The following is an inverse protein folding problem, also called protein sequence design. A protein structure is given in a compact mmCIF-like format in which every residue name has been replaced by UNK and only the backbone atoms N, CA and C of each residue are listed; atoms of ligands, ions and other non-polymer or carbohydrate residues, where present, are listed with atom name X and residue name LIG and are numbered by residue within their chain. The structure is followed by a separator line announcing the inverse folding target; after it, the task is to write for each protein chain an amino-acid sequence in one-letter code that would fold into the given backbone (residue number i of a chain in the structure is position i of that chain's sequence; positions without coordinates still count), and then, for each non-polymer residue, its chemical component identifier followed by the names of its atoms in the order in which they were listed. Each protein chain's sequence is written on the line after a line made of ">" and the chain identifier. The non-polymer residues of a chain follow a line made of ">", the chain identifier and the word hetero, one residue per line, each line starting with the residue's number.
data_IF_905354316980
#
_entry.id   IF_905354316980
#
_cell.length_a   1.000
_cell.length_b   1.000
_cell.length_c   1.000
_cell.angle_alpha   90.00
_cell.angle_beta   90.00
_cell.angle_gamma   90.00
#
_symmetry.space_group_name_H-M   'P 1'
#
loop_
_entity.id
_entity.type
_entity.pdbx_description
1 polymer ?
#
# COMPACT_ATOMS: atom_id res chain seq x y z
N UNK A 1 -8.37 -13.40 -6.31
CA UNK A 1 -8.19 -12.04 -6.26
C UNK A 1 -6.72 -12.00 -7.08
N UNK A 2 -7.02 -11.02 -7.98
CA UNK A 2 -5.18 -10.73 -8.85
C UNK A 2 -4.26 -10.50 -8.55
N UNK A 3 -3.21 -11.22 -8.86
CA UNK A 3 -1.80 -10.87 -8.79
C UNK A 3 -1.04 -9.69 -9.19
N UNK A 4 -0.19 -9.29 -8.85
CA UNK A 4 0.53 -8.30 -9.36
C UNK A 4 0.64 -8.34 -10.85
N UNK A 5 1.62 -9.46 -10.99
CA UNK A 5 1.70 -9.33 -12.55
C UNK A 5 0.26 -9.22 -13.32
N UNK A 6 -1.05 -9.48 -12.81
CA UNK A 6 -2.19 -9.53 -13.77
C UNK A 6 -3.18 -8.29 -13.56
N UNK A 7 -2.98 -7.39 -12.70
CA UNK A 7 -2.78 -5.71 -12.52
C UNK A 7 -1.58 -5.28 -13.35
N UNK A 8 -0.82 -5.34 -13.78
CA UNK A 8 0.59 -4.98 -14.75
C UNK A 8 -0.14 -4.95 -15.94
N UNK A 9 -0.85 -5.55 -16.35
CA UNK A 9 -1.61 -6.08 -17.45
C UNK A 9 -3.27 -5.23 -17.66
N UNK A 10 -3.65 -4.41 -16.82
CA UNK A 10 -4.29 -3.78 -16.28
C UNK A 10 -4.85 -2.60 -17.37
N UNK A 11 -5.93 -2.19 -18.42
CA UNK A 11 -5.84 -1.62 -18.88
C UNK A 11 -6.00 0.12 -18.37
N UNK A 12 -6.55 0.07 -16.98
CA UNK A 12 -6.30 1.36 -16.34
C UNK A 12 -4.84 1.85 -15.87
N UNK A 13 -3.73 0.74 -16.65
CA UNK A 13 -2.11 0.69 -16.34
C UNK A 13 -1.24 1.36 -17.99
N UNK A 14 -1.99 0.51 -18.33
CA UNK A 14 -1.27 0.27 -19.97
C UNK A 14 -1.66 1.48 -20.75
N UNK A 15 -3.03 2.48 -20.15
CA UNK A 15 -3.26 3.44 -21.42
C UNK A 15 -3.16 4.67 -20.26
N UNK A 16 -1.99 4.27 -19.31
CA UNK A 16 -1.20 5.45 -18.79
C UNK A 16 -0.56 6.31 -19.52
N UNK A 17 0.04 7.60 -20.36
CA UNK A 17 1.07 8.03 -21.54
C UNK A 17 2.18 7.70 -20.28
N UNK A 18 2.06 8.30 -19.04
CA UNK A 18 3.46 8.35 -18.54
C UNK A 18 3.94 7.09 -17.76
N UNK A 19 3.42 5.54 -18.17
CA UNK A 19 4.36 4.51 -18.15
C UNK A 19 4.37 3.36 -19.05
N UNK A 20 5.93 4.03 -18.99
CA UNK A 20 6.84 3.59 -19.80
C UNK A 20 8.18 2.80 -18.77
N UNK A 21 8.03 3.14 -17.71
CA UNK A 21 9.25 2.61 -16.50
C UNK A 21 8.50 1.00 -15.89
N UNK A 22 9.38 -0.06 -15.88
CA UNK A 22 8.99 -1.34 -15.11
C UNK A 22 8.61 -1.32 -13.59
N UNK A 23 9.56 -0.26 -13.04
CA UNK A 23 9.22 -0.31 -11.55
C UNK A 23 7.93 0.46 -11.40
N UNK A 24 7.90 1.53 -11.79
CA UNK A 24 6.46 2.83 -12.10
C UNK A 24 5.02 1.42 -12.38
N UNK A 25 5.34 0.67 -13.47
CA UNK A 25 4.37 0.15 -13.29
C UNK A 25 3.33 -0.99 -12.24
N UNK A 26 4.63 -1.46 -11.51
CA UNK A 26 4.63 -2.35 -10.64
C UNK A 26 3.98 -1.90 -9.55
N UNK A 27 4.68 -0.83 -9.34
CA UNK A 27 3.85 0.42 -7.69
C UNK A 27 2.64 1.01 -8.26
N UNK A 28 2.04 1.32 -10.01
CA UNK A 28 0.65 1.43 -9.93
C UNK A 28 -0.16 0.16 -10.06
N UNK A 29 0.22 -1.32 -10.33
CA UNK A 29 -0.40 -2.42 -10.02
C UNK A 29 -1.01 -2.82 -8.59
N UNK A 30 0.44 -2.76 -7.43
CA UNK A 30 0.19 -2.59 -6.42
C UNK A 30 -0.92 -1.43 -5.62
N UNK A 31 -0.58 -0.48 -6.38
CA UNK A 31 -1.87 0.71 -5.81
C UNK A 31 -3.00 0.44 -6.42
N UNK A 32 -3.49 -0.06 -7.30
CA UNK A 32 -4.84 -0.70 -8.29
C UNK A 32 -5.26 -1.76 -7.75
N UNK A 33 -4.52 -2.62 -7.21
CA UNK A 33 -4.66 -4.27 -6.29
C UNK A 33 -5.67 -3.57 -4.99
N UNK A 34 -4.71 -2.46 -4.12
CA UNK A 34 -4.80 -1.93 -2.55
C UNK A 34 -6.26 -1.10 -2.85
N UNK A 35 -6.72 -0.70 -4.20
CA UNK A 35 -7.75 0.37 -4.58
C UNK A 35 -9.04 -0.57 -4.77
N UNK A 36 -9.01 -1.74 -5.54
CA UNK A 36 -9.74 -2.58 -5.69
C UNK A 36 -10.33 -3.58 -3.88
N UNK A 37 -9.22 -4.22 -3.38
CA UNK A 37 -9.70 -4.67 -2.57
C UNK A 37 -9.96 -3.55 -1.05
N UNK A 38 -9.75 -2.04 -1.41
CA UNK A 38 -10.30 -1.69 -0.64
C UNK A 38 -11.71 -0.94 -0.81
N UNK A 39 -12.27 -1.75 -2.05
CA UNK A 39 -13.50 -0.39 -2.84
C UNK A 39 -14.97 -0.68 -1.94
N UNK A 40 -15.20 0.69 -1.90
CA UNK A 40 -16.78 0.38 -0.84
C UNK A 40 -16.20 0.16 1.11
N UNK A 41 -14.95 0.36 1.53
CA UNK A 41 -14.88 0.53 2.72
C UNK A 41 -15.08 1.65 2.96
N UNK A 42 -15.17 2.11 4.29
CA UNK A 42 -15.26 3.43 4.95
C UNK A 42 -13.57 3.92 4.87
N UNK A 43 -13.69 4.76 5.09
CA UNK A 43 -11.79 5.80 5.45
C UNK A 43 -11.54 4.62 6.69
N UNK A 44 -12.49 4.68 7.75
CA UNK A 44 -11.92 3.87 8.69
C UNK A 44 -11.15 2.50 8.66
N UNK A 45 -12.47 1.93 7.85
CA UNK A 45 -11.73 0.54 7.62
C UNK A 45 -10.59 0.10 6.30
N UNK A 46 -10.83 0.98 5.64
CA UNK A 46 -9.21 1.41 4.80
C UNK A 46 -8.22 1.54 5.32
N UNK A 47 -8.02 2.58 6.45
CA UNK A 47 -6.81 2.64 7.48
C UNK A 47 -6.57 1.41 7.97
N UNK A 48 -7.35 0.68 8.71
CA UNK A 48 -7.24 -0.83 9.70
C UNK A 48 -6.69 -1.70 8.94
N UNK A 49 -7.67 -1.75 7.56
CA UNK A 49 -6.52 -2.79 6.62
C UNK A 49 -5.53 -2.68 6.34
N UNK A 50 -5.18 -1.43 5.59
CA UNK A 50 -3.79 -0.93 5.41
C UNK A 50 -2.92 -0.88 6.18
N UNK A 51 -3.32 -1.00 7.75
CA UNK A 51 -2.19 -0.87 8.84
C UNK A 51 -1.63 -2.10 9.03
N UNK A 52 -2.92 -3.17 9.22
CA UNK A 52 -3.04 -4.50 9.09
C UNK A 52 -1.74 -5.05 7.93
N UNK A 53 -1.90 -5.36 6.77
CA UNK A 53 -1.40 -5.44 5.80
C UNK A 53 0.26 -5.31 6.15
N UNK A 54 -0.02 -3.91 6.21
CA UNK A 54 1.72 -3.32 6.57
C UNK A 54 2.26 -4.14 7.69
N UNK A 55 1.42 -4.07 8.62
CA UNK A 55 1.81 -5.55 9.99
C UNK A 55 2.37 -6.58 9.80
N UNK A 56 1.54 -7.26 8.88
CA UNK A 56 2.17 -8.27 8.63
C UNK A 56 2.90 -8.69 7.54
N UNK A 57 2.87 -7.46 6.30
CA UNK A 57 4.39 -8.04 5.52
C UNK A 57 5.77 -7.33 6.19
N UNK A 58 5.57 -6.31 7.14
CA UNK A 58 7.05 -5.74 8.42
C UNK A 58 7.19 -7.10 9.02
N UNK A 59 6.29 -7.64 9.56
CA UNK A 59 6.78 -8.56 10.91
C UNK A 59 7.28 -9.97 9.99
N UNK A 60 7.09 -10.15 8.45
CA UNK A 60 7.77 -11.54 7.88
C UNK A 60 8.89 -10.48 7.99
N UNK A 61 9.53 -9.50 7.64
CA UNK A 61 10.88 -9.09 7.98
C UNK A 61 11.58 -8.90 9.05
N UNK A 62 10.63 -9.21 10.39
CA UNK A 62 11.33 -9.37 11.68
C UNK A 62 11.06 -7.21 11.93
N UNK A 63 10.48 -6.03 11.48
CA UNK A 63 10.01 -5.24 11.63
C UNK A 63 8.98 -5.22 12.49
N UNK A 64 9.17 -4.53 13.35
CA UNK A 64 7.56 -3.79 14.13
C UNK A 64 7.26 -2.53 13.82
N UNK A 65 6.78 -2.75 13.20
CA UNK A 65 5.84 -1.04 12.65
C UNK A 65 5.04 -0.40 13.83
N UNK A 66 5.75 1.10 14.05
CA UNK A 66 4.70 1.82 14.95
C UNK A 66 3.94 2.55 13.93
N UNK A 67 2.80 2.09 14.33
CA UNK A 67 1.69 2.56 13.36
C UNK A 67 1.16 3.99 14.11
N UNK A 68 1.19 5.19 13.46
CA UNK A 68 0.62 6.22 13.71
C UNK A 68 -1.01 6.52 13.81
N UNK A 69 -1.43 6.67 14.78
CA UNK A 69 -3.04 6.67 15.34
C UNK A 69 -3.17 8.15 14.79
N UNK A 70 -4.76 8.46 13.79
CA UNK A 70 -4.95 9.65 13.51
C UNK A 70 -5.33 10.80 14.43
N UNK A 71 -4.95 10.51 16.20
CA UNK A 71 -5.23 11.27 17.05
C UNK A 71 -3.47 11.65 17.17
N UNK A 72 -2.79 10.93 16.68
CA UNK A 72 -1.03 11.07 16.87
C UNK A 72 -0.49 12.00 15.20
N UNK A 73 -0.39 13.33 15.49
CA UNK A 73 0.52 14.18 14.31
C UNK A 73 1.30 13.01 13.55
N UNK A 74 0.70 12.68 12.41
CA UNK A 74 1.67 11.55 11.51
C UNK A 74 2.86 11.65 11.04
N UNK A 75 3.40 11.85 11.70
CA UNK A 75 4.76 11.67 11.73
C UNK A 75 5.64 10.53 12.46
N UNK A 76 6.10 9.42 11.37
CA UNK A 76 7.08 8.81 11.84
C UNK A 76 8.52 9.34 12.45
N UNK A 77 8.52 8.85 13.80
CA UNK A 77 9.49 9.47 14.52
C UNK A 77 10.38 8.74 14.03
N UNK A 78 11.93 9.27 13.88
CA UNK A 78 13.06 8.65 13.82
C UNK A 78 13.39 7.89 15.08
N UNK A 79 14.21 6.15 14.81
CA UNK A 79 14.29 5.71 16.00
C UNK A 79 15.19 6.59 16.84
N UNK A 80 14.91 7.30 17.53
CA UNK A 80 16.16 7.82 18.53
C UNK A 80 16.91 6.78 19.20
N UNK A 81 18.39 6.80 18.81
CA UNK A 81 19.32 5.55 19.31
C UNK A 81 19.52 6.28 20.56
N UNK A 82 19.49 6.01 21.55
CA UNK A 82 20.19 6.17 23.19
C UNK A 82 21.21 5.54 23.33
#
# INVERSE_FOLDING_TARGET
>A
MKTIDEYMSDPRILNDPYMEDGPIKEIHAARLKLQDETAGMTVQEKCDYLNNKARETLARHGITPQFVNLAGQGRIQPKVTV
#
